data_IF_518262395232
#
_entry.id   IF_518262395232
#
_cell.length_a   1.000
_cell.length_b   1.000
_cell.length_c   1.000
_cell.angle_alpha   90.00
_cell.angle_beta   90.00
_cell.angle_gamma   90.00
#
_symmetry.space_group_name_H-M   'P 1'
#
loop_
_entity.id
_entity.type
_entity.pdbx_description
1 polymer ?
2 polymer ?
3 non-polymer ?
#
loop_
_entity_poly.entity_id
_entity_poly.type
_entity_poly.pdbx_seq_one_letter_code
_entity_poly.pdbx_strand_id
1 'polyribonucleotide' 'GGUUCGAAAUUAGGUGCGCUUCGCGUUACAGUUAAGGCUCUGAAAAGAGCCUUAAUUGUAAAACGCCUAUACAGUGAAGGGAUAUACGCUUGGGUUUGUCCAGCCUGAGCCUCUAUGCCAGAAAUGGCGCCUUCAUCGUGGGUUAGGACAUUUAAUUUU' ?
#
# COMPACT_ATOMS: atom_id res chain seq x y z
N UNK B 3 13.75 4.14 43.55
CA UNK B 3 14.08 5.07 42.44
C UNK B 3 13.09 4.85 41.28
N UNK B 4 12.35 5.89 40.89
CA UNK B 4 11.33 5.73 39.82
C UNK B 4 11.98 6.07 38.47
N UNK B 5 12.76 5.15 37.91
CA UNK B 5 13.36 5.38 36.56
C UNK B 5 12.28 5.06 35.52
N UNK B 6 11.66 6.08 34.94
CA UNK B 6 10.56 5.87 33.96
C UNK B 6 11.09 6.11 32.54
N UNK B 7 10.95 5.11 31.66
CA UNK B 7 11.34 5.24 30.26
C UNK B 7 10.16 5.76 29.46
N UNK B 8 10.38 6.88 28.78
CA UNK B 8 9.37 7.49 27.94
C UNK B 8 9.74 7.36 26.48
N UNK B 9 8.76 6.92 25.68
CA UNK B 9 8.96 6.67 24.26
C UNK B 9 7.92 7.46 23.49
N UNK B 10 8.38 8.42 22.68
CA UNK B 10 7.52 9.16 21.77
C UNK B 10 7.77 8.64 20.36
N UNK B 11 6.72 8.12 19.73
CA UNK B 11 6.83 7.45 18.44
C UNK B 11 6.14 8.29 17.38
N UNK B 12 6.94 8.86 16.48
CA UNK B 12 6.41 9.50 15.29
C UNK B 12 6.31 8.53 14.14
N UNK B 13 5.86 9.06 13.00
CA UNK B 13 5.77 8.24 11.81
C UNK B 13 7.12 7.87 11.21
N UNK B 14 8.13 8.71 11.42
CA UNK B 14 9.45 8.51 10.84
C UNK B 14 10.58 8.49 11.86
N UNK B 15 10.49 9.33 12.90
CA UNK B 15 11.53 9.45 13.91
C UNK B 15 10.95 9.02 15.26
N UNK B 16 11.83 8.66 16.19
CA UNK B 16 11.35 8.20 17.48
C UNK B 16 12.28 8.67 18.59
N UNK B 17 11.72 9.31 19.61
CA UNK B 17 12.48 9.79 20.76
C UNK B 17 12.37 8.87 21.95
N UNK B 18 13.51 8.59 22.57
CA UNK B 18 13.61 7.78 23.77
C UNK B 18 14.24 8.58 24.90
N UNK B 19 13.73 8.42 26.12
CA UNK B 19 14.31 9.09 27.26
C UNK B 19 14.11 8.27 28.51
N UNK B 20 14.99 8.45 29.50
CA UNK B 20 14.81 7.75 30.82
C UNK B 20 14.93 8.82 31.91
N UNK B 21 13.84 9.12 32.63
CA UNK B 21 13.88 10.25 33.61
C UNK B 21 13.73 9.75 35.05
N UNK B 22 14.77 9.93 35.88
CA UNK B 22 14.64 9.61 37.34
C UNK B 22 13.59 10.57 37.88
N UNK B 23 12.51 10.07 38.46
CA UNK B 23 11.39 10.91 38.85
C UNK B 23 11.60 11.67 40.15
N UNK B 24 12.63 11.35 40.95
CA UNK B 24 12.98 12.26 42.03
C UNK B 24 13.84 13.38 41.46
N UNK B 25 13.45 14.62 41.75
CA UNK B 25 14.02 15.85 41.23
C UNK B 25 13.94 15.96 39.71
N UNK B 26 13.19 15.06 39.05
CA UNK B 26 12.98 15.05 37.60
C UNK B 26 14.29 15.06 36.82
N UNK B 27 15.27 14.29 37.30
CA UNK B 27 16.53 14.18 36.60
C UNK B 27 16.36 13.31 35.34
N UNK B 28 17.18 13.59 34.34
CA UNK B 28 17.15 12.86 33.07
C UNK B 28 18.45 12.09 32.95
N UNK B 29 18.37 10.77 33.00
CA UNK B 29 19.56 9.92 32.92
C UNK B 29 19.89 9.47 31.50
N UNK B 30 18.93 9.57 30.59
CA UNK B 30 19.15 9.18 29.20
C UNK B 30 18.18 9.94 28.32
N UNK B 31 18.64 10.29 27.12
CA UNK B 31 17.82 10.99 26.13
C UNK B 31 18.45 10.77 24.77
N UNK B 32 17.66 10.29 23.81
CA UNK B 32 18.21 9.95 22.51
C UNK B 32 17.10 10.01 21.46
N UNK B 33 17.52 10.03 20.20
CA UNK B 33 16.65 9.97 19.05
C UNK B 33 17.07 8.82 18.14
N UNK B 34 16.13 8.33 17.34
CA UNK B 34 16.44 7.25 16.43
C UNK B 34 15.64 7.42 15.14
N UNK B 35 16.27 7.03 14.03
CA UNK B 35 15.67 7.08 12.71
C UNK B 35 15.14 5.70 12.36
N UNK B 36 13.86 5.63 12.03
CA UNK B 36 13.21 4.38 11.67
C UNK B 36 13.39 4.08 10.19
N UNK B 37 13.23 2.81 9.84
CA UNK B 37 13.38 2.38 8.45
C UNK B 37 12.12 2.69 7.66
N UNK B 38 12.24 3.57 6.68
CA UNK B 38 11.13 3.95 5.81
C UNK B 38 11.17 3.25 4.45
N UNK B 39 12.10 2.33 4.26
CA UNK B 39 12.34 1.70 2.97
C UNK B 39 11.72 0.32 2.85
N UNK B 40 10.85 -0.06 3.78
CA UNK B 40 10.31 -1.42 3.81
C UNK B 40 9.06 -1.55 2.96
N UNK B 41 8.21 -0.51 2.93
CA UNK B 41 7.01 -0.55 2.10
C UNK B 41 7.35 -0.61 0.62
N UNK B 42 8.37 0.15 0.20
CA UNK B 42 8.80 0.09 -1.19
C UNK B 42 9.42 -1.25 -1.54
N UNK B 43 10.15 -1.85 -0.61
CA UNK B 43 10.73 -3.17 -0.84
C UNK B 43 9.63 -4.23 -0.96
N UNK B 44 8.58 -4.12 -0.15
CA UNK B 44 7.45 -5.02 -0.29
C UNK B 44 6.68 -4.79 -1.58
N UNK B 45 6.59 -3.54 -2.04
CA UNK B 45 5.98 -3.28 -3.35
C UNK B 45 6.81 -3.90 -4.47
N UNK B 46 8.14 -3.85 -4.34
CA UNK B 46 9.01 -4.53 -5.29
C UNK B 46 8.79 -6.03 -5.26
N UNK B 47 8.62 -6.60 -4.07
CA UNK B 47 8.29 -8.02 -3.96
C UNK B 47 6.97 -8.35 -4.63
N UNK B 48 5.96 -7.50 -4.43
CA UNK B 48 4.66 -7.75 -5.04
C UNK B 48 4.75 -7.71 -6.57
N UNK B 49 5.49 -6.73 -7.11
CA UNK B 49 5.68 -6.66 -8.56
C UNK B 49 6.44 -7.88 -9.09
N UNK B 50 7.50 -8.28 -8.39
CA UNK B 50 8.29 -9.44 -8.82
C UNK B 50 7.47 -10.73 -8.74
N UNK B 51 6.67 -10.88 -7.68
CA UNK B 51 5.80 -12.04 -7.56
C UNK B 51 4.76 -12.08 -8.67
N UNK B 52 4.16 -10.94 -9.00
CA UNK B 52 3.22 -10.89 -10.10
C UNK B 52 3.86 -11.26 -11.43
N UNK B 53 5.08 -10.76 -11.67
CA UNK B 53 5.80 -11.08 -12.90
C UNK B 53 6.11 -12.57 -12.97
N UNK B 54 6.63 -13.13 -11.87
CA UNK B 54 7.00 -14.54 -11.84
C UNK B 54 5.79 -15.45 -12.00
N UNK B 55 4.68 -15.14 -11.33
CA UNK B 55 3.52 -15.99 -11.43
C UNK B 55 2.80 -15.84 -12.76
N UNK B 56 2.87 -14.66 -13.38
CA UNK B 56 2.39 -14.52 -14.75
C UNK B 56 3.21 -15.38 -15.71
N UNK B 57 4.53 -15.38 -15.54
CA UNK B 57 5.39 -16.23 -16.38
C UNK B 57 5.12 -17.71 -16.14
N UNK B 58 4.88 -18.11 -14.88
CA UNK B 58 4.58 -19.50 -14.58
C UNK B 58 3.24 -19.93 -15.16
N UNK B 59 2.23 -19.07 -15.07
CA UNK B 59 0.94 -19.36 -15.67
C UNK B 59 1.05 -19.44 -17.19
N UNK B 60 1.90 -18.58 -17.79
CA UNK B 60 2.16 -18.67 -19.22
C UNK B 60 2.80 -20.00 -19.58
N UNK B 61 3.76 -20.46 -18.78
CA UNK B 61 4.39 -21.75 -19.03
C UNK B 61 3.38 -22.89 -18.92
N UNK B 62 2.49 -22.82 -17.92
CA UNK B 62 1.47 -23.86 -17.76
C UNK B 62 0.50 -23.88 -18.94
N UNK B 63 0.07 -22.71 -19.39
CA UNK B 63 -0.84 -22.64 -20.54
C UNK B 63 -0.17 -23.14 -21.81
N UNK B 64 1.10 -22.78 -22.02
CA UNK B 64 1.83 -23.24 -23.20
C UNK B 64 2.00 -24.76 -23.17
N UNK B 65 2.34 -25.32 -22.02
CA UNK B 65 2.49 -26.77 -21.91
C UNK B 65 1.17 -27.49 -22.14
N UNK B 66 0.08 -26.97 -21.58
CA UNK B 66 -1.23 -27.59 -21.78
C UNK B 66 -1.66 -27.52 -23.24
N UNK B 67 -1.46 -26.38 -23.89
CA UNK B 67 -1.84 -26.24 -25.29
C UNK B 67 -0.98 -27.14 -26.18
N UNK B 68 0.33 -27.22 -25.91
CA UNK B 68 1.20 -28.11 -26.66
C UNK B 68 0.78 -29.56 -26.52
N UNK B 69 0.48 -29.98 -25.28
CA UNK B 69 0.04 -31.35 -25.05
C UNK B 69 -1.27 -31.66 -25.76
N UNK B 70 -2.24 -30.74 -25.68
CA UNK B 70 -3.52 -31.00 -26.34
C UNK B 70 -3.38 -31.02 -27.86
N UNK B 71 -2.63 -30.08 -28.43
CA UNK B 71 -2.50 -30.02 -29.87
C UNK B 71 -1.70 -31.20 -30.42
N UNK B 72 -0.69 -31.66 -29.68
CA UNK B 72 -0.01 -32.89 -30.09
C UNK B 72 -0.87 -34.12 -29.84
N UNK B 73 -1.85 -34.04 -28.94
CA UNK B 73 -2.76 -35.16 -28.73
C UNK B 73 -3.77 -35.28 -29.86
N UNK B 74 -4.25 -34.16 -30.39
CA UNK B 74 -5.27 -34.22 -31.45
C UNK B 74 -4.62 -34.32 -32.83
N UNK B 75 -3.30 -34.52 -32.86
CA UNK B 75 -2.61 -34.80 -34.10
C UNK B 75 -1.96 -33.61 -34.79
N UNK B 76 -1.99 -32.45 -34.14
CA UNK B 76 -1.35 -31.23 -34.71
C UNK B 76 0.07 -31.13 -34.18
N UNK B 77 1.02 -31.71 -34.92
CA UNK B 77 2.43 -31.74 -34.44
C UNK B 77 3.03 -30.33 -34.50
N UNK B 78 4.24 -30.16 -33.94
CA UNK B 78 4.88 -28.82 -33.90
C UNK B 78 4.90 -28.17 -35.29
N UNK B 79 5.21 -28.94 -36.33
CA UNK B 79 5.34 -28.37 -37.70
C UNK B 79 3.98 -27.87 -38.22
N UNK B 80 2.90 -28.60 -37.92
CA UNK B 80 1.57 -28.25 -38.47
C UNK B 80 1.35 -26.76 -38.55
N UNK B 81 1.07 -26.25 -39.76
CA UNK B 81 0.71 -24.84 -39.93
C UNK B 81 -0.48 -24.44 -39.07
N UNK B 82 -1.33 -25.38 -38.70
CA UNK B 82 -2.41 -25.12 -37.76
C UNK B 82 -1.93 -25.08 -36.32
N UNK B 83 -0.75 -25.66 -36.04
CA UNK B 83 -0.20 -25.63 -34.69
C UNK B 83 0.56 -24.35 -34.42
N UNK B 84 1.38 -23.91 -35.38
CA UNK B 84 2.24 -22.74 -35.17
C UNK B 84 1.42 -21.46 -35.01
N UNK B 85 0.32 -21.33 -35.74
CA UNK B 85 -0.55 -20.16 -35.58
C UNK B 85 -1.19 -20.14 -34.19
N UNK B 86 -1.68 -21.30 -33.73
CA UNK B 86 -2.34 -21.36 -32.43
C UNK B 86 -1.31 -21.21 -31.30
N UNK B 87 -0.13 -21.80 -31.46
CA UNK B 87 0.90 -21.64 -30.44
C UNK B 87 1.46 -20.23 -30.41
N UNK B 88 1.43 -19.53 -31.55
CA UNK B 88 1.89 -18.15 -31.58
C UNK B 88 0.91 -17.22 -30.88
N UNK B 89 -0.39 -17.44 -31.10
CA UNK B 89 -1.42 -16.65 -30.42
C UNK B 89 -1.57 -17.02 -28.95
N UNK B 90 -0.96 -18.12 -28.51
CA UNK B 90 -1.02 -18.48 -27.09
C UNK B 90 -0.12 -17.58 -26.24
N UNK B 91 0.99 -17.11 -26.82
CA UNK B 91 1.88 -16.20 -26.09
C UNK B 91 1.25 -14.82 -25.92
N UNK B 92 0.28 -14.46 -26.75
CA UNK B 92 -0.39 -13.16 -26.71
C UNK B 92 -1.89 -13.43 -26.79
N UNK B 93 -2.52 -13.65 -25.64
CA UNK B 93 -3.94 -13.94 -25.61
C UNK B 93 -4.81 -12.73 -25.33
N UNK B 94 -4.24 -11.64 -24.84
CA UNK B 94 -4.98 -10.40 -24.67
C UNK B 94 -5.80 -10.35 -23.41
N UNK B 95 -6.42 -9.19 -23.17
CA UNK B 95 -7.19 -9.00 -21.91
C UNK B 95 -8.63 -9.47 -22.11
N UNK B 96 -9.21 -10.09 -21.09
CA UNK B 96 -10.63 -10.55 -21.17
C UNK B 96 -11.52 -9.55 -20.43
N UNK B 97 -11.38 -8.26 -20.72
CA UNK B 97 -12.21 -7.22 -20.04
C UNK B 97 -12.23 -7.51 -18.55
N UNK B 98 -11.19 -8.16 -18.04
CA UNK B 98 -11.10 -8.45 -16.59
C UNK B 98 -9.70 -8.07 -16.11
N UNK B 99 -9.00 -7.22 -16.87
CA UNK B 99 -7.62 -6.82 -16.51
C UNK B 99 -7.57 -5.29 -16.36
N UNK B 116 -3.74 9.47 -3.77
CA UNK B 116 -4.81 8.56 -4.17
C UNK B 116 -5.08 8.69 -5.67
N UNK B 117 -5.23 9.93 -6.13
CA UNK B 117 -5.48 10.17 -7.56
C UNK B 117 -4.23 9.95 -8.39
N UNK B 118 -3.05 10.16 -7.81
CA UNK B 118 -1.81 9.93 -8.55
C UNK B 118 -1.64 8.45 -8.90
N UNK B 119 -1.94 7.55 -7.95
CA UNK B 119 -1.84 6.13 -8.21
C UNK B 119 -2.85 5.69 -9.28
N UNK B 120 -4.07 6.24 -9.20
CA UNK B 120 -5.07 5.92 -10.24
C UNK B 120 -4.54 6.41 -11.58
N UNK B 121 -4.16 7.69 -11.64
CA UNK B 121 -3.64 8.27 -12.90
C UNK B 121 -2.49 7.38 -13.40
N UNK B 122 -1.54 7.06 -12.52
CA UNK B 122 -0.36 6.25 -12.94
C UNK B 122 -0.81 4.92 -13.57
N UNK B 123 -1.65 4.15 -12.87
CA UNK B 123 -2.07 2.82 -13.38
C UNK B 123 -2.90 2.99 -14.65
N UNK B 124 -3.74 4.03 -14.70
CA UNK B 124 -4.59 4.27 -15.89
C UNK B 124 -3.70 4.38 -17.14
N UNK B 125 -2.56 5.05 -17.04
CA UNK B 125 -1.68 5.22 -18.21
C UNK B 125 -1.17 3.85 -18.66
N UNK B 126 -0.67 3.03 -17.71
CA UNK B 126 -0.10 1.71 -18.09
C UNK B 126 -1.19 0.85 -18.74
N UNK B 127 -2.43 0.93 -18.23
CA UNK B 127 -3.54 0.19 -18.88
C UNK B 127 -3.64 0.63 -20.33
N UNK B 128 -3.73 1.94 -20.57
CA UNK B 128 -3.83 2.46 -21.96
C UNK B 128 -2.57 2.03 -22.73
N UNK B 129 -1.41 2.09 -22.08
CA UNK B 129 -0.14 1.64 -22.74
C UNK B 129 -0.34 0.19 -23.17
N UNK B 130 -0.85 -0.65 -22.27
CA UNK B 130 -1.13 -2.06 -22.61
C UNK B 130 -2.18 -2.07 -23.68
N UNK B 131 -3.20 -1.22 -23.58
CA UNK B 131 -4.27 -1.30 -24.57
C UNK B 131 -3.80 -0.89 -25.97
N UNK B 132 -2.85 0.03 -26.05
CA UNK B 132 -2.39 0.49 -27.36
C UNK B 132 -1.54 -0.53 -28.09
N UNK B 133 -1.06 -1.59 -27.42
CA UNK B 133 -0.25 -2.60 -28.08
C UNK B 133 -0.67 -4.01 -27.68
N UNK B 134 -1.95 -4.21 -27.40
CA UNK B 134 -2.51 -5.54 -27.16
C UNK B 134 -3.90 -5.59 -27.76
N UNK B 135 -4.56 -6.73 -27.60
CA UNK B 135 -5.89 -6.95 -28.15
C UNK B 135 -6.81 -7.46 -27.06
N UNK B 136 -8.11 -7.59 -27.35
CA UNK B 136 -9.05 -8.17 -26.35
C UNK B 136 -9.11 -9.70 -26.53
N UNK B 137 -9.38 -10.46 -25.45
CA UNK B 137 -9.34 -11.93 -25.57
C UNK B 137 -10.04 -12.32 -26.88
N UNK B 138 -11.08 -11.72 -27.24
CA UNK B 138 -11.97 -12.07 -28.37
C UNK B 138 -11.19 -12.05 -29.68
N UNK B 139 -10.24 -11.11 -29.82
CA UNK B 139 -9.44 -10.98 -31.05
C UNK B 139 -8.52 -12.19 -31.23
N UNK B 140 -7.72 -12.51 -30.21
CA UNK B 140 -6.81 -13.69 -30.28
C UNK B 140 -7.65 -14.95 -30.47
N UNK B 141 -8.86 -14.97 -29.91
CA UNK B 141 -9.74 -16.17 -29.98
C UNK B 141 -10.34 -16.30 -31.38
N UNK B 142 -10.90 -15.21 -31.92
CA UNK B 142 -11.41 -15.27 -33.32
C UNK B 142 -10.23 -15.61 -34.25
N UNK B 143 -9.03 -15.27 -33.88
CA UNK B 143 -7.83 -15.55 -34.72
C UNK B 143 -7.49 -17.04 -34.64
N UNK B 144 -7.65 -17.65 -33.42
CA UNK B 144 -7.43 -19.14 -33.36
C UNK B 144 -8.62 -19.80 -34.09
N UNK B 145 -9.79 -19.18 -34.09
CA UNK B 145 -10.92 -19.74 -34.87
C UNK B 145 -10.48 -19.78 -36.34
N UNK B 146 -10.23 -18.63 -36.97
CA UNK B 146 -9.83 -18.69 -38.37
C UNK B 146 -8.64 -19.60 -38.59
N UNK B 147 -7.77 -19.73 -37.58
CA UNK B 147 -6.60 -20.60 -37.73
C UNK B 147 -7.00 -22.07 -37.81
N UNK B 148 -7.93 -22.50 -36.96
CA UNK B 148 -8.37 -23.89 -36.93
C UNK B 148 -9.61 -24.16 -37.77
N UNK B 149 -10.24 -23.13 -38.34
CA UNK B 149 -11.38 -23.37 -39.21
C UNK B 149 -10.93 -23.68 -40.63
N UNK B 150 -9.69 -23.37 -40.97
CA UNK B 150 -9.09 -23.79 -42.23
C UNK B 150 -8.04 -24.88 -42.03
N UNK B 151 -7.82 -25.33 -40.81
CA UNK B 151 -6.91 -26.42 -40.52
C UNK B 151 -7.56 -27.75 -40.24
N UNK B 152 -8.87 -27.89 -40.49
CA UNK B 152 -9.64 -29.12 -40.31
C UNK B 152 -9.55 -29.63 -38.87
N UNK B 153 -10.09 -28.81 -37.96
CA UNK B 153 -10.09 -29.11 -36.54
C UNK B 153 -11.49 -29.38 -36.00
N UNK B 154 -12.46 -29.61 -36.89
CA UNK B 154 -13.88 -29.87 -36.57
C UNK B 154 -14.40 -28.69 -35.75
N UNK B 155 -15.13 -28.91 -34.66
CA UNK B 155 -15.61 -27.81 -33.82
C UNK B 155 -15.30 -28.07 -32.35
N UNK B 156 -15.26 -29.35 -31.97
CA UNK B 156 -15.00 -29.71 -30.55
C UNK B 156 -13.57 -29.33 -30.20
N UNK B 157 -12.61 -29.60 -31.10
CA UNK B 157 -11.22 -29.33 -30.79
C UNK B 157 -10.95 -27.84 -30.66
N UNK B 158 -11.60 -27.01 -31.48
CA UNK B 158 -11.49 -25.57 -31.34
C UNK B 158 -12.19 -25.09 -30.07
N UNK B 159 -13.24 -25.80 -29.65
CA UNK B 159 -13.91 -25.47 -28.40
C UNK B 159 -13.05 -25.84 -27.19
N UNK B 160 -12.24 -26.89 -27.29
CA UNK B 160 -11.38 -27.30 -26.20
C UNK B 160 -10.12 -26.45 -26.08
N UNK B 161 -9.70 -25.74 -27.14
CA UNK B 161 -8.60 -24.80 -27.00
C UNK B 161 -9.09 -23.44 -26.53
N UNK B 162 -10.39 -23.19 -26.58
CA UNK B 162 -10.95 -22.01 -25.94
C UNK B 162 -11.03 -22.15 -24.42
N UNK B 163 -11.02 -23.38 -23.91
CA UNK B 163 -10.93 -23.61 -22.48
C UNK B 163 -9.50 -23.61 -21.97
N UNK B 164 -8.52 -23.40 -22.85
CA UNK B 164 -7.15 -23.22 -22.45
C UNK B 164 -6.72 -21.77 -22.57
N UNK B 165 -7.20 -21.08 -23.60
CA UNK B 165 -6.96 -19.65 -23.73
C UNK B 165 -7.70 -18.88 -22.62
N UNK B 166 -8.99 -19.17 -22.45
CA UNK B 166 -9.79 -18.54 -21.41
C UNK B 166 -9.84 -19.37 -20.14
N UNK B 167 -8.66 -19.75 -19.65
CA UNK B 167 -8.52 -20.54 -18.44
C UNK B 167 -7.72 -19.76 -17.42
N UNK B 168 -8.15 -19.85 -16.16
CA UNK B 168 -7.42 -19.19 -15.04
C UNK B 168 -6.74 -20.32 -14.27
N UNK B 169 -5.42 -20.27 -14.18
CA UNK B 169 -4.70 -21.38 -13.55
C UNK B 169 -4.61 -21.20 -12.04
N UNK B 170 -4.04 -20.12 -11.59
CA UNK B 170 -4.04 -19.83 -10.15
C UNK B 170 -5.29 -19.06 -9.79
N UNK B 171 -6.07 -19.52 -8.81
CA UNK B 171 -7.38 -18.91 -8.55
C UNK B 171 -7.27 -17.46 -8.11
N UNK B 172 -8.19 -16.63 -8.61
CA UNK B 172 -8.22 -15.22 -8.30
C UNK B 172 -9.06 -15.02 -7.05
N UNK B 173 -8.41 -14.92 -5.90
CA UNK B 173 -9.06 -14.85 -4.60
C UNK B 173 -8.65 -13.56 -3.92
N UNK B 174 -9.54 -12.56 -3.96
CA UNK B 174 -9.24 -11.23 -3.44
C UNK B 174 -10.35 -10.65 -2.58
N UNK B 175 -11.40 -11.42 -2.30
CA UNK B 175 -12.54 -10.88 -1.56
C UNK B 175 -12.28 -10.72 -0.08
N UNK B 176 -11.49 -11.61 0.53
CA UNK B 176 -11.28 -11.64 1.97
C UNK B 176 -9.78 -11.73 2.29
N UNK B 177 -8.98 -10.90 1.64
CA UNK B 177 -7.53 -10.93 1.80
C UNK B 177 -7.01 -9.89 2.79
N UNK B 178 -7.43 -8.63 2.63
CA UNK B 178 -7.01 -7.57 3.54
C UNK B 178 -7.78 -7.71 4.84
N UNK B 179 -7.15 -8.30 5.85
CA UNK B 179 -7.80 -8.63 7.11
C UNK B 179 -7.34 -7.69 8.21
N UNK B 180 -8.29 -7.04 8.87
CA UNK B 180 -8.03 -6.20 10.02
C UNK B 180 -8.81 -6.76 11.22
N UNK B 181 -8.17 -6.76 12.38
CA UNK B 181 -8.87 -7.17 13.60
C UNK B 181 -9.50 -5.93 14.25
N UNK B 182 -10.17 -6.15 15.38
CA UNK B 182 -10.87 -5.07 16.07
C UNK B 182 -9.89 -4.30 16.96
N UNK B 183 -10.31 -3.10 17.37
CA UNK B 183 -9.45 -2.18 18.10
C UNK B 183 -9.63 -2.24 19.61
N UNK B 184 -10.78 -2.75 20.08
CA UNK B 184 -11.14 -2.64 21.50
C UNK B 184 -10.46 -3.67 22.37
N UNK B 185 -9.71 -4.61 21.77
CA UNK B 185 -8.73 -5.47 22.42
C UNK B 185 -9.32 -6.59 23.26
N UNK B 186 -10.62 -6.57 23.53
CA UNK B 186 -11.22 -7.75 24.15
C UNK B 186 -11.84 -8.68 23.12
N UNK B 187 -12.07 -8.19 21.90
CA UNK B 187 -12.38 -9.05 20.76
C UNK B 187 -11.38 -8.74 19.67
N UNK B 188 -10.74 -9.77 19.13
CA UNK B 188 -9.85 -9.58 18.00
C UNK B 188 -10.46 -10.18 16.75
N UNK B 189 -11.79 -10.10 16.65
CA UNK B 189 -12.53 -10.79 15.59
C UNK B 189 -12.34 -10.06 14.26
N UNK B 190 -12.72 -10.72 13.17
CA UNK B 190 -12.55 -10.15 11.84
C UNK B 190 -13.53 -9.00 11.62
N UNK B 191 -13.00 -7.84 11.28
CA UNK B 191 -13.86 -6.71 10.95
C UNK B 191 -14.46 -6.91 9.56
N UNK B 192 -15.72 -6.54 9.37
CA UNK B 192 -16.33 -6.65 8.04
C UNK B 192 -15.84 -5.58 7.09
N UNK B 193 -16.06 -5.83 5.81
CA UNK B 193 -15.77 -4.82 4.81
C UNK B 193 -16.77 -3.68 4.90
N UNK B 194 -16.34 -2.49 4.47
CA UNK B 194 -17.19 -1.31 4.54
C UNK B 194 -18.43 -1.41 3.66
N UNK B 195 -18.42 -2.25 2.66
CA UNK B 195 -19.57 -2.34 1.72
C UNK B 195 -20.58 -3.40 2.20
N UNK B 196 -20.25 -4.10 3.31
CA UNK B 196 -21.18 -5.08 3.86
C UNK B 196 -21.97 -4.55 5.04
N UNK B 197 -21.41 -3.62 5.82
CA UNK B 197 -22.05 -3.15 7.04
C UNK B 197 -22.40 -1.68 6.92
N UNK B 198 -22.78 -1.26 5.70
CA UNK B 198 -23.15 0.14 5.46
C UNK B 198 -24.27 0.58 6.38
N UNK B 199 -25.21 -0.32 6.68
CA UNK B 199 -26.29 0.00 7.62
C UNK B 199 -25.74 0.33 9.00
N UNK B 200 -24.72 -0.40 9.44
CA UNK B 200 -24.06 -0.05 10.70
C UNK B 200 -23.08 1.10 10.53
N UNK B 201 -22.71 1.44 9.29
CA UNK B 201 -21.77 2.53 9.09
C UNK B 201 -22.48 3.88 9.10
N UNK B 202 -23.51 4.00 8.19
CA UNK B 202 -24.27 5.28 8.06
C UNK B 202 -24.86 5.67 9.43
N UNK B 203 -25.44 4.74 10.15
CA UNK B 203 -26.05 5.05 11.45
C UNK B 203 -25.00 5.54 12.44
N UNK B 204 -23.76 5.05 12.32
CA UNK B 204 -22.66 5.59 13.11
C UNK B 204 -22.44 7.07 12.86
N UNK B 205 -22.82 7.56 11.68
CA UNK B 205 -22.83 8.99 11.42
C UNK B 205 -24.02 9.66 12.09
N UNK B 206 -25.21 9.05 11.99
CA UNK B 206 -26.44 9.75 12.38
C UNK B 206 -26.73 9.66 13.87
N UNK B 207 -25.93 8.89 14.64
CA UNK B 207 -26.11 8.90 16.08
C UNK B 207 -25.80 10.26 16.68
N UNK B 208 -24.77 10.91 16.12
CA UNK B 208 -24.37 12.26 16.58
C UNK B 208 -25.04 13.32 15.72
N UNK B 209 -26.36 13.21 15.54
CA UNK B 209 -27.09 14.18 14.74
C UNK B 209 -28.17 14.83 15.59
N UNK B 210 -28.38 16.15 15.44
CA UNK B 210 -29.39 16.87 16.23
C UNK B 210 -30.80 16.77 15.63
N UNK B 211 -31.24 15.55 15.33
CA UNK B 211 -32.55 15.30 14.74
C UNK B 211 -33.26 14.23 15.56
N UNK B 212 -34.53 14.02 15.22
CA UNK B 212 -35.33 13.00 15.87
C UNK B 212 -34.89 11.60 15.41
N UNK B 213 -35.20 10.61 16.25
CA UNK B 213 -34.85 9.22 15.92
C UNK B 213 -35.61 8.72 14.69
N UNK B 214 -36.86 9.16 14.53
CA UNK B 214 -37.59 8.86 13.30
C UNK B 214 -36.92 9.50 12.09
N UNK B 215 -36.41 10.74 12.26
CA UNK B 215 -35.62 11.36 11.21
C UNK B 215 -34.31 10.62 10.98
N UNK B 216 -33.72 10.06 12.04
CA UNK B 216 -32.53 9.23 11.87
C UNK B 216 -32.82 8.00 11.04
N UNK B 217 -33.95 7.35 11.28
CA UNK B 217 -34.34 6.19 10.49
C UNK B 217 -34.67 6.57 9.04
N UNK B 218 -35.30 7.73 8.85
CA UNK B 218 -35.60 8.20 7.50
C UNK B 218 -34.31 8.49 6.74
N UNK B 219 -33.33 9.09 7.42
CA UNK B 219 -32.02 9.31 6.79
C UNK B 219 -31.30 8.00 6.51
N UNK B 220 -31.46 7.01 7.40
CA UNK B 220 -30.92 5.68 7.15
C UNK B 220 -31.49 5.09 5.86
N UNK B 221 -32.81 5.16 5.71
CA UNK B 221 -33.46 4.62 4.52
C UNK B 221 -33.06 5.40 3.27
N UNK B 222 -32.89 6.73 3.39
CA UNK B 222 -32.54 7.53 2.23
C UNK B 222 -31.10 7.31 1.78
N UNK B 223 -30.16 7.29 2.72
CA UNK B 223 -28.75 7.15 2.35
C UNK B 223 -28.41 5.71 1.99
N UNK B 224 -29.07 4.73 2.60
CA UNK B 224 -28.71 3.33 2.38
C UNK B 224 -29.15 2.83 1.01
N UNK B 225 -28.51 3.37 -0.05
CA UNK B 225 -28.78 3.05 -1.45
C UNK B 225 -30.25 3.32 -1.75
N UNK B 226 -31.00 2.36 -2.31
CA UNK B 226 -32.39 2.48 -2.75
C UNK B 226 -32.61 3.57 -3.80
N UNK B 227 -31.54 4.12 -4.38
CA UNK B 227 -31.59 5.18 -5.40
C UNK B 227 -32.42 6.37 -4.95
N UNK B 228 -32.23 6.78 -3.69
CA UNK B 228 -33.01 7.87 -3.13
C UNK B 228 -32.11 8.99 -2.60
N UNK B 229 -31.10 9.38 -3.39
CA UNK B 229 -30.18 10.44 -2.99
C UNK B 229 -30.79 11.82 -3.07
N UNK B 230 -31.94 11.99 -3.75
CA UNK B 230 -32.58 13.31 -3.78
C UNK B 230 -33.11 13.70 -2.42
N UNK B 231 -33.63 12.75 -1.65
CA UNK B 231 -34.04 13.04 -0.28
C UNK B 231 -32.83 13.32 0.61
N UNK B 232 -31.71 12.67 0.33
CA UNK B 232 -30.47 12.96 1.05
C UNK B 232 -30.04 14.39 0.81
N UNK B 233 -30.07 14.83 -0.46
CA UNK B 233 -29.73 16.21 -0.78
C UNK B 233 -30.71 17.20 -0.19
N UNK B 234 -32.02 16.87 -0.18
CA UNK B 234 -33.00 17.77 0.43
C UNK B 234 -32.79 17.91 1.93
N UNK B 235 -32.51 16.80 2.62
CA UNK B 235 -32.20 16.86 4.05
C UNK B 235 -30.92 17.66 4.30
N UNK B 236 -29.91 17.47 3.46
CA UNK B 236 -28.63 18.15 3.67
C UNK B 236 -28.75 19.64 3.39
N UNK B 237 -29.60 20.03 2.45
CA UNK B 237 -29.89 21.45 2.25
C UNK B 237 -30.71 21.98 3.41
N UNK B 238 -31.60 21.17 3.97
CA UNK B 238 -32.48 21.62 5.04
C UNK B 238 -31.74 21.71 6.39
N UNK B 239 -30.82 20.78 6.64
CA UNK B 239 -30.20 20.65 7.95
C UNK B 239 -28.73 21.07 7.90
N UNK B 240 -28.26 21.67 8.99
CA UNK B 240 -26.91 22.19 9.09
C UNK B 240 -25.97 21.05 9.48
N UNK B 241 -25.18 20.58 8.53
CA UNK B 241 -24.34 19.40 8.74
C UNK B 241 -22.99 19.66 8.07
N UNK B 242 -21.91 19.24 8.73
CA UNK B 242 -20.56 19.57 8.30
C UNK B 242 -20.24 18.96 6.94
N UNK B 243 -19.28 19.57 6.24
CA UNK B 243 -18.91 19.14 4.90
C UNK B 243 -18.17 17.80 4.92
N UNK B 244 -17.39 17.53 5.98
CA UNK B 244 -16.75 16.22 6.07
C UNK B 244 -17.76 15.13 6.34
N UNK B 245 -18.77 15.42 7.18
CA UNK B 245 -19.88 14.49 7.37
C UNK B 245 -20.67 14.32 6.08
N UNK B 246 -20.80 15.41 5.31
CA UNK B 246 -21.42 15.34 3.98
C UNK B 246 -20.66 14.36 3.09
N UNK B 247 -19.33 14.48 3.07
CA UNK B 247 -18.50 13.61 2.25
C UNK B 247 -18.57 12.16 2.71
N UNK B 248 -18.58 11.92 4.02
CA UNK B 248 -18.69 10.56 4.53
C UNK B 248 -20.03 9.94 4.18
N UNK B 249 -21.13 10.71 4.29
CA UNK B 249 -22.44 10.18 3.96
C UNK B 249 -22.53 9.86 2.47
N UNK B 250 -22.03 10.76 1.62
CA UNK B 250 -22.04 10.50 0.17
C UNK B 250 -21.08 9.37 -0.22
N UNK B 251 -20.03 9.14 0.57
CA UNK B 251 -19.18 7.97 0.36
C UNK B 251 -19.93 6.69 0.69
N UNK B 252 -20.75 6.73 1.74
CA UNK B 252 -21.56 5.57 2.10
C UNK B 252 -22.62 5.31 1.03
N UNK B 253 -23.28 6.36 0.56
CA UNK B 253 -24.43 6.21 -0.33
C UNK B 253 -24.04 5.76 -1.73
N UNK B 254 -22.88 6.20 -2.21
CA UNK B 254 -22.45 5.91 -3.57
C UNK B 254 -21.74 4.57 -3.71
N UNK B 255 -21.59 3.82 -2.61
CA UNK B 255 -20.90 2.53 -2.59
C UNK B 255 -19.46 2.65 -3.09
N UNK B 256 -18.83 3.77 -2.78
CA UNK B 256 -17.44 4.01 -3.10
C UNK B 256 -16.51 3.54 -1.99
N UNK B 257 -17.04 2.85 -0.99
CA UNK B 257 -16.27 2.45 0.18
C UNK B 257 -15.25 1.39 -0.19
N UNK B 258 -14.04 1.59 0.32
CA UNK B 258 -12.95 0.62 0.09
C UNK B 258 -12.38 0.23 1.45
N UNK B 259 -11.81 -0.96 1.52
CA UNK B 259 -11.21 -1.45 2.75
C UNK B 259 -12.25 -1.92 3.75
N UNK B 260 -11.76 -2.47 4.85
CA UNK B 260 -12.62 -2.99 5.89
C UNK B 260 -13.22 -1.85 6.70
N UNK B 261 -14.23 -2.18 7.50
CA UNK B 261 -14.90 -1.18 8.32
C UNK B 261 -14.00 -0.74 9.47
N UNK B 262 -14.43 0.30 10.17
CA UNK B 262 -13.69 0.76 11.33
C UNK B 262 -14.11 -0.12 12.49
N UNK B 263 -13.54 -1.32 12.55
CA UNK B 263 -13.63 -2.28 13.64
C UNK B 263 -15.03 -2.85 13.85
N UNK B 264 -15.11 -3.99 14.56
CA UNK B 264 -16.18 -4.98 14.43
C UNK B 264 -17.60 -4.48 14.68
N UNK B 265 -18.59 -5.27 14.23
CA UNK B 265 -19.98 -4.86 14.16
C UNK B 265 -20.58 -4.54 15.53
N UNK B 266 -20.33 -5.39 16.52
CA UNK B 266 -20.84 -5.13 17.87
C UNK B 266 -20.13 -3.97 18.55
N UNK B 267 -19.03 -3.49 17.98
CA UNK B 267 -18.27 -2.39 18.56
C UNK B 267 -18.16 -1.20 17.60
N UNK B 268 -18.99 -1.17 16.56
CA UNK B 268 -19.06 0.03 15.73
C UNK B 268 -19.71 1.17 16.51
N UNK B 269 -20.82 0.88 17.19
CA UNK B 269 -21.58 1.90 17.89
C UNK B 269 -21.13 2.12 19.33
N UNK B 270 -20.49 1.14 19.96
CA UNK B 270 -20.00 1.28 21.33
C UNK B 270 -18.53 0.84 21.40
N UNK B 271 -17.64 1.82 21.56
CA UNK B 271 -16.22 1.55 21.77
C UNK B 271 -15.62 2.51 22.78
N UNK B 272 -16.42 2.98 23.74
CA UNK B 272 -15.97 3.96 24.70
C UNK B 272 -15.34 3.33 25.93
N UNK B 273 -15.23 2.01 26.00
CA UNK B 273 -14.65 1.31 27.14
C UNK B 273 -13.44 0.52 26.69
N UNK B 274 -12.37 0.55 27.42
CA UNK B 274 -11.19 -0.25 27.03
C UNK B 274 -11.37 -1.69 27.53
N UNK B 275 -10.26 -2.40 27.78
CA UNK B 275 -10.32 -3.81 28.15
C UNK B 275 -9.06 -4.19 28.89
N UNK B 281 -0.52 -8.54 19.60
CA UNK B 281 -1.20 -8.26 18.34
C UNK B 281 -0.33 -8.81 17.24
N UNK B 282 -0.63 -10.03 16.79
CA UNK B 282 0.23 -10.71 15.83
C UNK B 282 0.16 -10.08 14.45
N UNK B 283 -0.97 -9.46 14.10
CA UNK B 283 -1.14 -8.85 12.79
C UNK B 283 -0.83 -7.35 12.94
N UNK B 284 0.05 -6.86 12.06
CA UNK B 284 0.34 -5.44 11.92
C UNK B 284 1.12 -5.23 10.64
N UNK B 285 1.25 -3.98 10.23
CA UNK B 285 2.00 -3.67 9.02
C UNK B 285 3.48 -3.99 9.25
N UNK B 286 4.12 -4.73 8.35
CA UNK B 286 5.53 -5.10 8.57
C UNK B 286 6.49 -3.92 8.57
N UNK B 287 6.17 -2.83 7.87
CA UNK B 287 6.94 -1.60 8.02
C UNK B 287 6.81 -1.06 9.44
N UNK B 288 5.59 -1.03 9.97
CA UNK B 288 5.37 -0.64 11.36
C UNK B 288 6.06 -1.61 12.31
N UNK B 289 6.02 -2.91 12.00
CA UNK B 289 6.65 -3.92 12.84
C UNK B 289 8.16 -3.73 12.90
N UNK B 290 8.81 -3.50 11.76
CA UNK B 290 10.26 -3.30 11.80
C UNK B 290 10.66 -1.94 12.37
N UNK B 291 9.79 -0.93 12.26
CA UNK B 291 10.04 0.33 12.96
C UNK B 291 10.02 0.12 14.47
N UNK B 292 8.99 -0.59 14.96
CA UNK B 292 8.90 -0.88 16.39
C UNK B 292 10.06 -1.76 16.84
N UNK B 293 10.51 -2.66 16.05
CA UNK B 293 11.64 -3.54 16.45
C UNK B 293 12.95 -2.74 16.46
N UNK B 294 13.11 -1.78 15.49
CA UNK B 294 14.28 -0.90 15.58
C UNK B 294 14.27 -0.10 16.87
N UNK B 295 13.11 0.43 17.25
CA UNK B 295 13.01 1.16 18.51
C UNK B 295 13.32 0.24 19.68
N UNK B 296 12.85 -1.01 19.62
CA UNK B 296 13.16 -1.98 20.67
C UNK B 296 14.64 -2.36 20.67
N UNK B 297 15.29 -2.34 19.52
CA UNK B 297 16.73 -2.57 19.46
C UNK B 297 17.48 -1.48 20.19
N UNK B 298 17.04 -0.22 20.04
CA UNK B 298 17.63 0.86 20.84
C UNK B 298 17.25 0.72 22.32
N UNK B 299 16.03 0.27 22.61
CA UNK B 299 15.55 0.12 23.99
C UNK B 299 16.39 -0.92 24.72
N UNK B 300 16.71 -2.03 24.06
CA UNK B 300 17.59 -3.04 24.64
C UNK B 300 18.99 -2.51 24.89
N UNK B 301 19.40 -1.45 24.19
CA UNK B 301 20.63 -0.74 24.53
C UNK B 301 20.43 0.27 25.64
N UNK B 302 19.19 0.68 25.94
CA UNK B 302 18.93 1.37 27.20
C UNK B 302 18.77 0.40 28.36
N UNK B 303 18.31 -0.81 28.09
CA UNK B 303 17.98 -1.77 29.15
C UNK B 303 19.24 -2.25 29.87
N UNK B 304 20.31 -2.42 29.09
CA UNK B 304 21.58 -2.90 29.67
C UNK B 304 21.94 -2.07 30.92
N UNK B 305 22.14 -0.74 30.85
CA UNK B 305 22.57 0.03 32.01
C UNK B 305 21.49 0.76 32.82
N UNK B 306 20.21 0.60 32.47
CA UNK B 306 19.12 1.23 33.27
C UNK B 306 17.96 0.24 33.47
N UNK B 307 17.53 0.04 34.72
CA UNK B 307 16.36 -0.85 35.00
C UNK B 307 15.13 0.02 35.14
N UNK B 308 14.34 0.15 34.07
CA UNK B 308 13.19 1.07 34.10
C UNK B 308 12.00 0.41 34.76
N UNK B 309 11.51 0.98 35.86
CA UNK B 309 10.38 0.44 36.60
C UNK B 309 9.03 0.81 36.00
N UNK B 310 8.99 1.74 35.05
CA UNK B 310 7.73 2.22 34.49
C UNK B 310 7.97 2.69 33.06
N UNK B 311 7.05 2.63 32.19
CA UNK B 311 7.23 3.05 30.79
C UNK B 311 6.02 3.87 30.31
N UNK B 312 6.19 5.07 29.92
CA UNK B 312 5.18 5.99 29.40
C UNK B 312 5.47 6.12 27.91
N UNK B 313 4.54 5.64 27.09
CA UNK B 313 4.73 5.65 25.64
C UNK B 313 3.55 6.34 24.99
N UNK B 314 3.85 7.18 23.99
CA UNK B 314 2.75 7.79 23.18
C UNK B 314 3.14 7.55 21.72
N UNK B 315 2.53 6.60 21.04
CA UNK B 315 2.97 6.29 19.66
C UNK B 315 1.98 6.96 18.72
N UNK B 316 2.45 7.84 17.82
CA UNK B 316 1.54 8.64 16.95
C UNK B 316 2.07 8.61 15.52
N UNK B 317 1.68 9.61 14.73
CA UNK B 317 2.22 9.71 13.35
C UNK B 317 3.17 10.91 13.28
N UNK B 318 2.75 12.05 12.90
CA UNK B 318 3.62 13.25 12.96
C UNK B 318 4.98 12.93 12.31
N UNK B 443 -8.47 7.72 30.76
CA UNK B 443 -8.67 9.16 30.59
C UNK B 443 -9.74 9.43 29.53
N UNK B 444 -9.49 10.45 28.71
CA UNK B 444 -10.37 10.81 27.61
C UNK B 444 -9.74 10.48 26.25
N UNK B 445 -8.81 9.52 26.25
CA UNK B 445 -8.09 9.15 25.05
C UNK B 445 -8.95 8.24 24.16
N UNK B 446 -8.42 7.93 22.98
CA UNK B 446 -9.05 6.96 22.09
C UNK B 446 -8.56 5.56 22.45
N UNK B 447 -8.85 4.58 21.60
CA UNK B 447 -8.45 3.22 21.86
C UNK B 447 -6.94 3.06 21.63
N UNK B 448 -6.42 1.93 22.10
CA UNK B 448 -5.00 1.64 21.94
C UNK B 448 -4.67 1.37 20.48
N UNK B 449 -3.61 2.00 19.99
CA UNK B 449 -3.18 1.77 18.62
C UNK B 449 -2.55 0.38 18.48
N UNK B 450 -2.61 -0.15 17.26
CA UNK B 450 -2.07 -1.48 16.98
C UNK B 450 -0.56 -1.47 17.15
N UNK B 451 0.11 -0.43 16.67
CA UNK B 451 1.54 -0.30 16.89
C UNK B 451 1.88 -0.08 18.35
N UNK B 452 1.07 0.72 19.06
CA UNK B 452 1.22 0.89 20.49
C UNK B 452 1.03 -0.42 21.25
N UNK B 453 0.01 -1.20 20.90
CA UNK B 453 -0.23 -2.47 21.58
C UNK B 453 0.89 -3.47 21.32
N UNK B 454 1.35 -3.56 20.07
CA UNK B 454 2.47 -4.45 19.75
C UNK B 454 3.75 -4.00 20.46
N UNK B 455 3.96 -2.69 20.56
CA UNK B 455 5.11 -2.16 21.28
C UNK B 455 5.05 -2.51 22.75
N UNK B 456 3.87 -2.39 23.38
CA UNK B 456 3.73 -2.73 24.79
C UNK B 456 3.98 -4.22 25.01
N UNK B 457 3.43 -5.07 24.15
CA UNK B 457 3.63 -6.52 24.29
C UNK B 457 5.09 -6.90 24.11
N UNK B 458 5.76 -6.33 23.11
CA UNK B 458 7.17 -6.65 22.89
C UNK B 458 8.07 -6.05 23.95
N UNK B 459 7.68 -4.91 24.53
CA UNK B 459 8.43 -4.34 25.65
C UNK B 459 8.31 -5.22 26.88
N UNK B 460 7.12 -5.75 27.15
CA UNK B 460 6.96 -6.68 28.26
C UNK B 460 7.72 -7.98 28.01
N UNK B 461 7.79 -8.43 26.76
CA UNK B 461 8.58 -9.61 26.44
C UNK B 461 10.07 -9.36 26.63
N UNK B 462 10.60 -8.27 26.19
CA UNK B 462 12.07 -8.03 26.22
C UNK B 462 12.55 -7.62 27.63
N UNK B 468 4.97 -5.42 34.12
CA UNK B 468 5.60 -4.12 33.93
C UNK B 468 4.54 -3.07 33.61
N UNK B 469 4.49 -1.96 34.37
CA UNK B 469 3.53 -0.91 34.04
C UNK B 469 3.95 -0.15 32.78
N UNK B 470 3.13 -0.23 31.74
CA UNK B 470 3.38 0.45 30.47
C UNK B 470 2.13 1.25 30.14
N UNK B 471 2.14 2.54 30.49
CA UNK B 471 1.00 3.41 30.31
C UNK B 471 1.14 4.29 29.07
N UNK B 472 0.01 4.85 28.66
CA UNK B 472 -0.02 5.75 27.47
C UNK B 472 -0.56 7.10 27.95
N UNK B 473 0.29 8.13 27.96
CA UNK B 473 -0.11 9.45 28.43
C UNK B 473 -1.01 10.13 27.41
N UNK B 474 -1.96 10.91 27.90
CA UNK B 474 -2.83 11.66 27.02
C UNK B 474 -2.05 12.78 26.34
N UNK B 475 -2.55 13.19 25.17
CA UNK B 475 -1.92 14.27 24.43
C UNK B 475 -2.11 15.63 25.06
N UNK B 476 -3.13 15.79 25.90
CA UNK B 476 -3.40 17.08 26.51
C UNK B 476 -2.30 17.46 27.49
N UNK B 477 -1.94 16.54 28.40
CA UNK B 477 -0.90 16.82 29.38
C UNK B 477 0.46 16.99 28.72
N UNK B 478 0.77 16.13 27.75
CA UNK B 478 2.05 16.22 27.04
C UNK B 478 2.16 17.53 26.26
N UNK B 479 1.08 17.92 25.57
CA UNK B 479 1.09 19.17 24.81
C UNK B 479 1.20 20.37 25.74
N UNK B 480 0.50 20.32 26.89
CA UNK B 480 0.57 21.42 27.86
C UNK B 480 1.98 21.60 28.38
N UNK B 481 2.55 20.51 28.93
CA UNK B 481 3.88 20.63 29.57
C UNK B 481 4.95 20.89 28.53
N UNK B 482 4.61 20.73 27.25
CA UNK B 482 5.64 20.90 26.19
C UNK B 482 5.87 22.39 25.96
N UNK B 483 4.89 23.07 25.36
CA UNK B 483 5.06 24.51 25.03
C UNK B 483 5.27 25.31 26.33
N UNK B 484 4.62 24.90 27.42
CA UNK B 484 4.73 25.64 28.70
C UNK B 484 6.17 25.54 29.23
N UNK B 485 6.91 24.51 28.84
CA UNK B 485 8.34 24.42 29.23
C UNK B 485 9.22 24.94 28.09
N UNK B 486 8.73 25.89 27.29
CA UNK B 486 9.51 26.40 26.18
C UNK B 486 9.26 25.62 24.91
N UNK B 487 9.51 26.26 23.77
CA UNK B 487 9.45 25.73 22.40
C UNK B 487 8.06 25.17 22.02
N UNK B 488 7.85 24.77 20.84
CA UNK B 488 6.55 24.20 20.40
C UNK B 488 6.81 22.93 19.57
N UNK B 489 5.77 22.34 18.98
CA UNK B 489 5.93 21.05 18.25
C UNK B 489 6.28 21.28 16.77
N UNK B 490 7.30 20.59 16.25
CA UNK B 490 7.64 20.68 14.84
C UNK B 490 7.53 19.30 14.21
N UNK B 491 6.87 19.14 13.14
CA UNK B 491 6.71 17.81 12.50
C UNK B 491 8.00 17.48 11.77
N UNK B 492 8.69 16.49 12.12
CA UNK B 492 9.94 16.03 11.58
C UNK B 492 11.17 16.46 12.33
N UNK B 493 11.02 17.05 13.52
CA UNK B 493 12.16 17.50 14.32
C UNK B 493 12.57 16.40 15.29
N UNK B 494 13.81 15.97 15.24
CA UNK B 494 14.28 14.89 16.13
C UNK B 494 14.48 15.40 17.53
N UNK B 495 14.92 16.65 17.66
CA UNK B 495 15.07 17.27 19.00
C UNK B 495 13.71 17.29 19.67
N UNK B 496 12.68 17.72 18.93
CA UNK B 496 11.33 17.77 19.49
C UNK B 496 10.88 16.39 19.96
N UNK B 497 11.21 15.34 19.20
CA UNK B 497 10.87 13.98 19.61
C UNK B 497 11.59 13.59 20.89
N UNK B 498 12.88 13.93 20.98
CA UNK B 498 13.64 13.62 22.20
C UNK B 498 13.09 14.36 23.41
N UNK B 499 12.73 15.63 23.23
CA UNK B 499 12.20 16.40 24.35
C UNK B 499 10.78 15.97 24.72
N UNK B 500 10.00 15.48 23.75
CA UNK B 500 8.71 14.89 24.07
C UNK B 500 8.87 13.59 24.85
N UNK B 501 9.89 12.80 24.53
CA UNK B 501 10.18 11.63 25.34
C UNK B 501 10.63 12.01 26.74
N UNK B 502 11.40 13.11 26.87
CA UNK B 502 11.83 13.58 28.18
C UNK B 502 10.62 14.03 29.01
N UNK B 503 9.70 14.77 28.38
CA UNK B 503 8.50 15.23 29.07
C UNK B 503 7.60 14.06 29.43
N UNK B 504 7.53 13.06 28.54
CA UNK B 504 6.67 11.90 28.75
C UNK B 504 7.08 11.09 29.97
N UNK B 505 8.39 10.93 30.18
CA UNK B 505 8.91 10.16 31.31
C UNK B 505 9.08 11.00 32.57
N UNK B 506 8.82 12.30 32.51
CA UNK B 506 9.07 13.19 33.63
C UNK B 506 7.91 13.20 34.61
N UNK B 507 8.23 13.42 35.89
CA UNK B 507 7.22 13.52 36.94
C UNK B 507 6.63 14.93 36.88
N UNK B 508 5.37 15.02 36.47
CA UNK B 508 4.73 16.31 36.32
C UNK B 508 4.36 16.91 37.66
N UNK B 509 4.71 18.18 37.84
CA UNK B 509 4.17 19.03 38.89
C UNK B 509 3.19 20.04 38.33
N UNK B 510 2.84 21.03 39.14
CA UNK B 510 1.91 22.07 38.69
C UNK B 510 2.29 23.36 39.39
N UNK B 511 1.77 24.48 38.88
CA UNK B 511 2.08 25.80 39.48
C UNK B 511 1.38 25.93 40.84
N UNK B 515 7.88 24.70 36.91
CA UNK B 515 9.00 25.02 36.04
C UNK B 515 10.33 25.00 36.80
N UNK B 516 10.32 24.32 37.96
CA UNK B 516 11.51 24.24 38.80
C UNK B 516 11.81 22.78 39.10
N UNK B 517 11.38 21.89 38.22
CA UNK B 517 11.53 20.45 38.43
C UNK B 517 12.43 19.80 37.40
N UNK B 518 12.12 20.00 36.12
CA UNK B 518 12.85 19.28 35.02
C UNK B 518 14.28 19.78 34.87
N UNK B 519 15.25 18.99 35.36
CA UNK B 519 16.66 19.31 35.19
C UNK B 519 17.35 18.18 34.43
N UNK B 520 18.66 18.34 34.23
CA UNK B 520 19.46 17.35 33.52
C UNK B 520 20.32 16.59 34.53
N UNK B 557 16.96 -8.17 -14.36
CA UNK B 557 17.13 -8.20 -15.82
C UNK B 557 18.48 -8.83 -16.17
N UNK B 558 18.50 -9.84 -17.03
CA UNK B 558 19.76 -10.47 -17.41
C UNK B 558 20.60 -9.57 -18.30
N UNK B 559 21.88 -9.89 -18.38
CA UNK B 559 22.85 -9.17 -19.20
C UNK B 559 23.47 -10.10 -20.22
N UNK B 560 24.12 -9.51 -21.22
CA UNK B 560 24.74 -10.25 -22.31
C UNK B 560 26.23 -10.45 -22.02
N UNK B 561 26.83 -11.49 -22.37
CA UNK B 561 28.27 -11.75 -22.12
C UNK B 561 28.88 -12.28 -23.42
N UNK B 562 28.65 -11.61 -24.52
CA UNK B 562 29.23 -11.91 -25.82
C UNK B 562 30.56 -11.20 -25.99
N UNK B 563 31.55 -11.92 -26.53
CA UNK B 563 32.87 -11.42 -26.90
C UNK B 563 33.64 -10.87 -25.70
N UNK B 564 33.34 -11.33 -24.49
CA UNK B 564 34.06 -10.91 -23.32
C UNK B 564 33.71 -9.55 -22.77
N UNK B 565 32.74 -8.87 -23.37
CA UNK B 565 32.33 -7.54 -22.93
C UNK B 565 30.83 -7.56 -22.64
N UNK B 566 30.43 -6.93 -21.53
CA UNK B 566 29.00 -6.95 -21.10
C UNK B 566 28.25 -5.82 -21.83
N UNK B 567 27.18 -6.17 -22.55
CA UNK B 567 26.38 -5.16 -23.25
C UNK B 567 24.92 -5.46 -23.06
N UNK B 568 24.25 -4.75 -22.16
CA UNK B 568 22.79 -4.97 -22.02
C UNK B 568 22.04 -3.87 -22.79
N UNK B 569 20.82 -4.16 -23.20
CA UNK B 569 19.99 -3.24 -23.96
C UNK B 569 19.15 -2.40 -23.00
N UNK B 570 19.18 -1.09 -23.20
CA UNK B 570 18.38 -0.15 -22.42
C UNK B 570 17.59 0.72 -23.37
N UNK B 571 16.33 0.98 -23.02
CA UNK B 571 15.50 1.88 -23.79
C UNK B 571 16.01 3.31 -23.65
N UNK B 572 15.63 4.15 -24.62
CA UNK B 572 16.07 5.58 -24.60
C UNK B 572 15.52 6.24 -23.32
N UNK B 573 14.33 5.83 -22.86
CA UNK B 573 13.83 6.36 -21.60
C UNK B 573 14.69 5.93 -20.43
N UNK B 574 15.27 4.73 -20.49
CA UNK B 574 16.06 4.19 -19.40
C UNK B 574 17.52 4.63 -19.42
N UNK B 575 17.96 5.30 -20.48
CA UNK B 575 19.33 5.78 -20.55
C UNK B 575 19.45 7.10 -19.79
N UNK B 576 20.36 7.14 -18.83
CA UNK B 576 20.56 8.31 -17.98
C UNK B 576 21.70 9.18 -18.51
N UNK B 577 21.68 10.44 -18.10
CA UNK B 577 22.73 11.38 -18.50
C UNK B 577 24.05 11.05 -17.81
N UNK B 578 25.13 11.37 -18.49
CA UNK B 578 26.48 11.07 -18.02
C UNK B 578 27.01 9.75 -18.51
N UNK B 579 26.15 8.74 -18.61
CA UNK B 579 26.51 7.42 -19.09
C UNK B 579 26.03 7.17 -20.52
N UNK B 580 25.95 8.21 -21.34
CA UNK B 580 25.56 8.04 -22.72
C UNK B 580 26.68 7.42 -23.56
N UNK B 581 27.94 7.58 -23.12
CA UNK B 581 29.09 7.07 -23.87
C UNK B 581 29.21 5.56 -23.81
N UNK B 582 28.45 4.88 -22.97
CA UNK B 582 28.49 3.43 -22.89
C UNK B 582 27.73 2.75 -24.01
N UNK B 583 27.01 3.50 -24.84
CA UNK B 583 26.23 2.93 -25.93
C UNK B 583 27.18 2.41 -27.00
N UNK B 584 27.05 1.13 -27.34
CA UNK B 584 27.91 0.53 -28.37
C UNK B 584 27.56 1.10 -29.74
N UNK B 585 26.28 1.36 -29.98
CA UNK B 585 25.81 1.84 -31.28
C UNK B 585 26.32 3.26 -31.52
N UNK B 586 27.32 3.39 -32.40
CA UNK B 586 27.78 4.70 -32.80
C UNK B 586 26.86 5.37 -33.81
N UNK B 587 25.90 4.63 -34.38
CA UNK B 587 24.94 5.21 -35.30
C UNK B 587 23.88 6.03 -34.57
N UNK B 588 23.50 5.60 -33.36
CA UNK B 588 22.48 6.28 -32.57
C UNK B 588 23.05 7.04 -31.38
N UNK B 589 24.36 6.95 -31.14
CA UNK B 589 24.97 7.65 -30.01
C UNK B 589 24.85 9.16 -30.17
N UNK B 590 25.22 9.65 -31.37
CA UNK B 590 25.12 11.11 -31.63
C UNK B 590 23.64 11.51 -31.55
N UNK B 591 22.75 10.74 -32.16
CA UNK B 591 21.34 11.10 -32.16
C UNK B 591 20.81 11.21 -30.73
N UNK B 592 21.23 10.27 -29.87
CA UNK B 592 20.78 10.29 -28.45
C UNK B 592 21.29 11.58 -27.78
N UNK B 593 22.60 11.81 -27.82
CA UNK B 593 23.19 12.99 -27.11
C UNK B 593 22.59 14.29 -27.69
N UNK B 594 22.44 14.36 -29.02
CA UNK B 594 21.88 15.59 -29.66
C UNK B 594 20.47 15.85 -29.11
N UNK B 595 19.63 14.84 -29.06
CA UNK B 595 18.25 15.01 -28.54
C UNK B 595 18.29 15.47 -27.08
N UNK B 596 19.27 14.98 -26.32
CA UNK B 596 19.36 15.33 -24.88
C UNK B 596 20.09 16.67 -24.72
N UNK B 597 20.40 17.33 -25.83
CA UNK B 597 21.05 18.67 -25.78
C UNK B 597 20.23 19.66 -26.63
N UNK B 598 20.01 19.34 -27.90
CA UNK B 598 19.21 20.22 -28.79
C UNK B 598 17.81 20.39 -28.18
N UNK B 599 17.18 19.27 -27.80
CA UNK B 599 15.84 19.34 -27.14
C UNK B 599 16.05 19.32 -25.64
N UNK B 600 17.28 19.04 -25.20
CA UNK B 600 17.59 18.98 -23.74
C UNK B 600 16.36 18.45 -22.99
N UNK B 610 7.05 11.35 -25.03
CA UNK B 610 6.58 12.42 -25.94
C UNK B 610 7.80 13.05 -26.63
N UNK B 611 8.85 13.37 -25.86
CA UNK B 611 10.07 13.98 -26.45
C UNK B 611 10.69 13.00 -27.44
N UNK B 612 10.53 11.70 -27.17
CA UNK B 612 11.07 10.67 -28.06
C UNK B 612 10.35 10.68 -29.41
N UNK B 613 9.03 10.86 -29.40
CA UNK B 613 8.30 11.06 -30.64
C UNK B 613 8.71 12.34 -31.33
N UNK B 614 8.98 13.39 -30.53
CA UNK B 614 9.52 14.63 -31.10
C UNK B 614 10.92 14.41 -31.67
N UNK B 615 11.75 13.63 -30.99
CA UNK B 615 13.11 13.34 -31.45
C UNK B 615 13.16 12.19 -32.43
N UNK B 616 12.02 11.59 -32.76
CA UNK B 616 11.99 10.46 -33.69
C UNK B 616 12.63 9.19 -33.17
N UNK B 617 12.45 8.89 -31.90
CA UNK B 617 12.91 7.63 -31.32
C UNK B 617 11.78 6.63 -31.12
N UNK B 618 10.58 6.95 -31.60
CA UNK B 618 9.45 6.01 -31.56
C UNK B 618 9.31 5.25 -32.88
N UNK B 619 10.39 4.62 -33.33
CA UNK B 619 10.39 3.90 -34.61
C UNK B 619 10.24 2.41 -34.28
N UNK B 620 8.99 1.97 -34.21
CA UNK B 620 8.65 0.56 -34.00
C UNK B 620 7.32 0.30 -34.69
N UNK B 621 6.75 -0.89 -34.46
CA UNK B 621 5.46 -1.22 -35.05
C UNK B 621 4.34 -0.40 -34.41
N UNK B 622 4.31 -0.35 -33.08
CA UNK B 622 3.34 0.45 -32.35
C UNK B 622 3.92 1.77 -31.88
N UNK B 623 4.99 2.24 -32.54
CA UNK B 623 5.68 3.50 -32.22
C UNK B 623 6.17 3.52 -30.78
N UNK B 624 6.75 2.41 -30.34
CA UNK B 624 7.36 2.33 -29.02
C UNK B 624 8.80 2.83 -29.07
N UNK B 625 9.37 3.08 -27.90
CA UNK B 625 10.72 3.59 -27.80
C UNK B 625 11.71 2.47 -28.08
N UNK B 626 12.69 2.79 -28.92
CA UNK B 626 13.72 1.80 -29.30
C UNK B 626 14.70 1.62 -28.15
N UNK B 627 15.47 0.55 -28.19
CA UNK B 627 16.48 0.26 -27.17
C UNK B 627 17.85 0.11 -27.83
N UNK B 628 18.88 0.60 -27.14
CA UNK B 628 20.25 0.53 -27.62
C UNK B 628 21.08 -0.32 -26.67
N UNK B 629 22.07 -1.01 -27.23
CA UNK B 629 23.00 -1.78 -26.42
C UNK B 629 23.99 -0.86 -25.73
N UNK B 630 24.08 -0.96 -24.42
CA UNK B 630 24.96 -0.13 -23.61
C UNK B 630 25.99 -1.01 -22.93
N UNK B 631 27.25 -0.60 -22.97
CA UNK B 631 28.34 -1.36 -22.37
C UNK B 631 28.35 -1.13 -20.87
N UNK B 632 28.07 -2.18 -20.10
CA UNK B 632 28.05 -2.08 -18.64
C UNK B 632 29.49 -2.08 -18.14
N UNK B 633 29.81 -1.10 -17.28
CA UNK B 633 31.15 -1.01 -16.72
C UNK B 633 31.23 -1.72 -15.37
#
# INVERSE_FOLDING_TARGET
>B
MERELVLGIDYGGKYTGLAVVDRRHNQVLYANRLKMRDDVAGILKDRRKQRGIRRTAQTKKKRLRELKNYLKSIGYNESTATFETVYSLAHKRGYDYADMPEEKTSEEIEAMDVEERKQWEKEKQEWEETKRNSRHRKEVVKDVHKAMIEGRATEEQIKRVERIFNKQYRPKRFNNRILTKCKVEDCGVNTPLRKNVRDLLIENIVRFFPIEQSEKDNLKDAVLDKNRREEVKSFFRKHKTDEHIRKQVYDIADNKLSGRTVFCKEHILEHTEHSKEERKVFRLAPSLKTKIENVLAVIKDEILPKFTVNKVVMESNNFDIAAKTQGKKRLAKEEYGKGPREGKETRKEALLRETDGRCIYCGKSIDISNAHDDHIFPRKAGGLNIFANLVACCAVCNENKKGRTPLESGISPKPEIIAFMKNDLKKKILEDARNINTVDFNKYMSHASIGWRYMRDRLRESAGNKKLPIERQSGIYTAYFRRWWGFKKERGNTLHHALDAVILASRKGYSDDGLVDMTLKPKYNKGGEFDPEKHLPEPIEFKMDKGSRGSALHDRNPLSYKKGIITRRFMVTEIECGKEDDVISETYREKLKEAFKRFDTKKGKCLTDKEAKEAGFCIKKNELVMSLKCSIKGTGPGQMIRINNNVFKTNVHNVGVDVYLDEKGKKKAYERKNPRLSKHFIEPPPQPNGRVSFTLKRRDMVTVEGEDAIYRIKKLGTSPTIEAVVGSDGKTRTVSATKLTKANSAE
#
